data_IF_569503779190
#
_entry.id   IF_569503779190
#
_cell.length_a   1.000
_cell.length_b   1.000
_cell.length_c   1.000
_cell.angle_alpha   90.00
_cell.angle_beta   90.00
_cell.angle_gamma   90.00
#
_symmetry.space_group_name_H-M   'P 1'
#
loop_
_entity.id
_entity.type
_entity.pdbx_description
1 polymer ?
#
# COMPACT_ATOMS: atom_id res chain seq x y z
N UNK A 1 17.24 45.20 -31.07
CA UNK A 1 18.00 43.76 -31.11
C UNK A 1 17.85 43.07 -32.38
N UNK A 2 18.76 42.47 -32.99
CA UNK A 2 18.26 42.54 -34.73
C UNK A 2 17.79 41.40 -34.67
N UNK A 3 16.68 41.11 -35.96
CA UNK A 3 15.54 40.26 -36.05
C UNK A 3 16.61 38.95 -36.41
N UNK A 4 17.75 38.45 -36.83
CA UNK A 4 18.46 37.33 -36.87
C UNK A 4 19.16 37.22 -35.61
N UNK A 5 19.26 37.99 -34.10
CA UNK A 5 19.61 37.87 -32.84
C UNK A 5 18.78 37.09 -32.10
N UNK A 6 17.39 37.30 -32.62
CA UNK A 6 16.63 36.90 -31.96
C UNK A 6 15.79 35.94 -32.16
N UNK A 7 16.41 35.36 -33.55
CA UNK A 7 16.04 34.14 -34.08
C UNK A 7 16.92 33.14 -33.78
N UNK A 8 18.11 33.22 -33.45
CA UNK A 8 19.32 32.44 -32.99
C UNK A 8 19.01 32.67 -31.44
N UNK A 9 18.56 33.27 -30.69
CA UNK A 9 18.46 33.02 -29.20
C UNK A 9 17.13 31.94 -28.54
N UNK A 10 16.36 32.04 -30.10
CA UNK A 10 14.71 31.23 -29.83
C UNK A 10 15.43 30.16 -30.39
N UNK A 11 15.94 29.69 -31.27
CA UNK A 11 16.38 28.31 -31.85
C UNK A 11 17.62 27.71 -30.46
N UNK A 12 18.07 28.48 -30.32
CA UNK A 12 18.74 28.08 -28.41
C UNK A 12 18.05 27.83 -27.66
N UNK A 13 17.33 28.21 -27.42
CA UNK A 13 15.94 27.92 -26.17
C UNK A 13 15.50 26.32 -26.41
N UNK A 14 15.29 26.72 -27.55
CA UNK A 14 13.94 25.39 -28.21
C UNK A 14 15.15 24.09 -28.41
N UNK A 15 16.46 24.12 -28.39
CA UNK A 15 17.33 22.91 -28.68
C UNK A 15 17.49 22.91 -26.93
N UNK A 16 17.56 23.83 -26.28
CA UNK A 16 18.00 23.88 -24.66
C UNK A 16 16.72 23.06 -23.99
N UNK A 17 15.77 23.23 -24.67
CA UNK A 17 14.09 22.73 -23.77
C UNK A 17 14.39 21.23 -23.91
N UNK A 18 14.79 20.90 -25.45
CA UNK A 18 14.81 19.34 -25.82
C UNK A 18 16.03 18.75 -25.32
N UNK A 19 16.95 19.06 -24.86
CA UNK A 19 17.77 18.54 -23.78
C UNK A 19 17.51 18.22 -22.09
N UNK A 20 17.03 19.73 -22.00
CA UNK A 20 16.46 19.18 -20.75
C UNK A 20 15.10 18.05 -20.50
N UNK A 21 14.49 17.89 -21.31
CA UNK A 21 13.02 17.06 -21.52
C UNK A 21 13.72 15.85 -21.24
N UNK A 22 15.03 15.57 -22.42
CA UNK A 22 15.60 14.43 -22.37
C UNK A 22 16.64 14.07 -21.46
N UNK A 23 16.92 14.67 -20.48
CA UNK A 23 17.21 14.34 -19.22
C UNK A 23 16.71 14.15 -18.04
N UNK A 24 15.18 14.40 -17.94
CA UNK A 24 14.19 14.57 -17.14
C UNK A 24 13.72 12.72 -17.58
N UNK A 25 13.49 12.79 -19.08
CA UNK A 25 13.11 10.91 -19.19
C UNK A 25 13.90 10.08 -19.19
N UNK A 26 15.21 10.42 -18.93
CA UNK A 26 16.51 9.47 -18.83
C UNK A 26 16.67 9.50 -17.44
N UNK A 27 15.93 10.43 -16.33
CA UNK A 27 15.92 10.31 -14.91
C UNK A 27 14.56 9.89 -14.27
N UNK A 28 13.85 9.63 -14.90
CA UNK A 28 12.91 8.86 -14.18
C UNK A 28 13.35 7.21 -14.86
N UNK A 29 13.53 6.67 -13.57
CA UNK A 29 13.45 5.32 -13.41
C UNK A 29 12.05 4.55 -14.06
N UNK A 30 12.50 4.20 -14.65
CA UNK A 30 11.43 3.24 -15.32
C UNK A 30 11.47 1.88 -13.68
N UNK A 31 11.02 2.77 -12.89
CA UNK A 31 11.01 1.96 -12.01
C UNK A 31 9.53 0.82 -12.35
N UNK A 32 9.69 -0.58 -12.39
CA UNK A 32 8.64 -1.24 -12.35
C UNK A 32 8.19 -0.95 -11.11
N UNK A 33 6.59 0.13 -11.89
CA UNK A 33 5.32 -0.09 -11.13
C UNK A 33 4.88 -1.56 -10.89
N UNK A 34 5.54 -2.18 -9.54
CA UNK A 34 5.39 -3.64 -9.57
C UNK A 34 3.62 -4.11 -9.51
N UNK A 35 3.19 -4.10 -10.57
CA UNK A 35 1.72 -4.60 -10.94
C UNK A 35 0.97 -4.93 -9.43
N UNK A 36 0.46 -4.59 -9.08
CA UNK A 36 -0.30 -5.04 -8.03
C UNK A 36 -1.67 -5.46 -8.42
N UNK A 37 -1.91 -6.73 -7.45
CA UNK A 37 -3.50 -7.46 -7.74
C UNK A 37 -3.93 -6.69 -6.67
N UNK A 38 -5.53 -6.43 -6.63
CA UNK A 38 -6.69 -6.10 -5.56
C UNK A 38 -7.02 -7.62 -5.45
N UNK A 39 -6.89 -8.02 -3.92
CA UNK A 39 -7.97 -8.62 -3.18
C UNK A 39 -9.08 -8.74 -2.81
N UNK A 40 -9.96 -9.03 -2.57
CA UNK A 40 -11.71 -8.57 -1.70
C UNK A 40 -11.95 -9.77 -1.02
N UNK A 41 -12.14 -9.67 0.23
CA UNK A 41 -12.27 -10.71 1.10
C UNK A 41 -13.65 -10.65 2.44
N UNK A 42 -14.81 -11.34 1.92
CA UNK A 42 -15.63 -11.02 2.69
C UNK A 42 -15.54 -11.20 4.00
N UNK A 43 -15.61 -10.96 5.02
CA UNK A 43 -16.08 -11.43 6.74
C UNK A 43 -16.50 -11.85 6.98
N UNK A 44 -17.63 -12.58 7.41
CA UNK A 44 -18.66 -12.88 8.26
C UNK A 44 -18.66 -12.43 9.71
N UNK A 45 -19.10 -12.04 10.40
CA UNK A 45 -19.20 -11.46 11.86
C UNK A 45 -20.81 -11.78 12.24
N UNK A 46 -21.22 -12.59 12.88
CA UNK A 46 -22.66 -12.64 13.39
C UNK A 46 -23.52 -12.58 12.06
N UNK A 47 -24.23 -11.68 11.67
CA UNK A 47 -25.15 -11.65 10.64
C UNK A 47 -24.27 -10.44 9.75
N UNK A 48 -23.65 -10.22 9.56
CA UNK A 48 -22.94 -9.21 9.03
C UNK A 48 -21.86 -9.50 8.25
N UNK A 49 -21.88 -9.14 6.86
CA UNK A 49 -20.85 -9.04 6.10
C UNK A 49 -19.67 -7.87 6.06
N UNK A 50 -18.83 -7.87 6.00
CA UNK A 50 -17.48 -6.66 6.01
C UNK A 50 -16.83 -7.30 4.82
N UNK A 51 -16.35 -5.93 4.21
CA UNK A 51 -15.36 -6.37 2.97
C UNK A 51 -14.25 -5.36 3.37
N UNK A 52 -13.53 -6.78 3.56
CA UNK A 52 -11.79 -6.31 3.75
C UNK A 52 -11.17 -5.92 2.08
N UNK A 53 -10.11 -5.32 1.92
CA UNK A 53 -9.24 -5.22 0.58
C UNK A 53 -7.77 -5.40 1.01
N UNK A 54 -7.00 -6.23 0.07
CA UNK A 54 -5.67 -5.89 -0.21
C UNK A 54 -5.44 -5.41 -1.16
N UNK A 55 -4.41 -4.54 -1.65
CA UNK A 55 -3.89 -4.28 -2.94
C UNK A 55 -2.31 -4.51 -2.66
N UNK A 56 -1.82 -5.81 -3.59
CA UNK A 56 -0.38 -6.21 -3.27
C UNK A 56 0.01 -6.57 -4.40
N UNK A 57 1.33 -6.48 -4.98
CA UNK A 57 2.23 -7.39 -6.01
C UNK A 57 2.60 -8.56 -5.51
N UNK A 58 2.42 -8.93 -4.43
CA UNK A 58 2.24 -10.17 -3.78
C UNK A 58 2.15 -11.59 -4.58
N UNK A 59 2.76 -12.66 -5.16
CA UNK A 59 2.56 -13.40 -5.98
C UNK A 59 1.03 -14.32 -5.80
N UNK A 60 0.88 -14.51 -4.59
CA UNK A 60 -0.45 -15.14 -4.14
C UNK A 60 -1.06 -13.71 -3.54
N UNK A 61 -3.12 -14.25 -3.47
CA UNK A 61 -3.80 -13.85 -1.96
C UNK A 61 -3.53 -14.37 -0.92
N UNK A 62 -3.98 -13.32 0.07
CA UNK A 62 -3.49 -14.10 1.49
C UNK A 62 -4.64 -14.83 2.32
N UNK A 63 -4.28 -15.61 2.92
CA UNK A 63 -5.71 -15.58 3.93
C UNK A 63 -5.94 -14.51 4.83
N UNK A 64 -7.06 -14.13 4.91
CA UNK A 64 -7.85 -13.59 5.80
C UNK A 64 -8.94 -13.85 6.48
N UNK A 65 -8.26 -13.55 7.65
CA UNK A 65 -9.18 -13.71 9.24
C UNK A 65 -10.11 -13.04 9.97
N UNK A 66 -11.20 -12.99 10.48
CA UNK A 66 -11.11 -11.91 11.71
C UNK A 66 -11.41 -12.71 13.01
N UNK A 67 -10.98 -12.13 14.20
CA UNK A 67 -10.62 -12.39 15.39
C UNK A 67 -11.73 -11.72 16.75
N UNK A 68 -12.43 -11.58 17.12
CA UNK A 68 -13.48 -11.00 17.41
C UNK A 68 -13.36 -10.53 19.18
N UNK A 69 -12.75 -11.42 19.47
CA UNK A 69 -12.28 -11.21 21.20
C UNK A 69 -11.26 -10.60 20.97
N UNK A 70 -10.22 -10.13 19.98
CA UNK A 70 -9.12 -9.50 20.06
C UNK A 70 -9.24 -8.62 18.89
N UNK A 71 -10.71 -8.08 18.52
CA UNK A 71 -10.42 -7.00 17.32
C UNK A 71 -9.80 -7.02 16.58
N UNK A 72 -8.97 -8.16 15.83
CA UNK A 72 -8.17 -8.20 14.98
C UNK A 72 -8.85 -9.01 13.75
N UNK A 73 -8.15 -8.22 12.36
CA UNK A 73 -7.99 -8.66 11.19
C UNK A 73 -6.62 -9.07 11.01
N UNK A 74 -6.78 -10.58 11.00
CA UNK A 74 -5.48 -11.71 10.31
C UNK A 74 -4.85 -11.88 8.78
N UNK A 75 -3.56 -11.27 8.30
CA UNK A 75 -3.44 -11.51 7.04
C UNK A 75 -2.36 -12.40 6.85
N UNK A 76 -2.39 -13.82 6.46
CA UNK A 76 -1.41 -14.68 6.28
C UNK A 76 -1.02 -14.76 4.78
N UNK A 77 0.22 -14.26 4.40
CA UNK A 77 0.51 -14.11 3.08
C UNK A 77 1.29 -15.40 2.91
N UNK A 78 0.99 -16.04 1.75
CA UNK A 78 1.75 -17.35 1.04
C UNK A 78 2.68 -16.99 -0.32
N UNK A 79 3.86 -17.81 -0.25
CA UNK A 79 4.90 -17.11 -1.34
C UNK A 79 6.01 -16.52 -1.55
N UNK A 80 6.71 -16.05 -2.13
CA UNK A 80 7.85 -15.44 -2.05
C UNK A 80 8.28 -14.40 -3.06
N UNK A 81 8.26 -12.88 -2.42
CA UNK A 81 8.79 -11.94 -3.52
C UNK A 81 9.95 -11.37 -2.60
N UNK A 82 11.16 -10.98 -3.06
CA UNK A 82 12.27 -10.40 -2.56
C UNK A 82 11.83 -8.94 -2.07
N UNK A 83 10.89 -8.20 -2.61
CA UNK A 83 10.23 -7.20 -2.45
C UNK A 83 8.60 -7.12 -2.73
N UNK A 84 8.03 -6.56 -1.86
CA UNK A 84 6.74 -6.24 -1.96
C UNK A 84 6.21 -5.73 -1.10
N UNK A 85 5.11 -4.53 -1.13
CA UNK A 85 4.07 -3.95 -0.60
C UNK A 85 2.17 -4.51 -0.52
N UNK A 86 2.06 -3.91 0.70
CA UNK A 86 0.52 -4.43 0.88
C UNK A 86 -0.04 -3.20 1.40
N UNK A 87 -1.21 -2.73 0.72
CA UNK A 87 -2.14 -1.63 0.99
C UNK A 87 -3.35 -2.53 1.40
N UNK A 88 -3.80 -2.16 2.71
CA UNK A 88 -4.54 -3.17 3.46
C UNK A 88 -5.71 -1.91 3.64
N UNK A 89 -7.10 -2.94 3.50
CA UNK A 89 -8.24 -1.99 3.52
C UNK A 89 -9.50 -2.51 4.65
N UNK A 90 -9.43 -1.22 5.60
CA UNK A 90 -10.63 -2.58 6.66
C UNK A 90 -11.52 -1.37 6.87
N UNK A 91 -12.81 -2.02 6.83
CA UNK A 91 -13.95 -1.27 7.46
C UNK A 91 -14.06 -0.69 9.14
N UNK A 92 -14.43 0.69 8.83
CA UNK A 92 -14.15 1.27 10.36
C UNK A 92 -15.48 0.73 11.18
N UNK A 93 -16.26 0.19 11.13
CA UNK A 93 -17.46 -0.67 11.54
C UNK A 93 -17.07 -1.95 11.80
N UNK A 94 -15.93 -2.58 11.16
CA UNK A 94 -15.22 -4.01 12.01
C UNK A 94 -14.56 -3.72 13.38
N UNK A 95 -13.39 -2.99 12.81
CA UNK A 95 -12.57 -2.35 14.15
C UNK A 95 -12.34 -1.08 13.66
N UNK A 96 -12.44 -0.14 15.07
CA UNK A 96 -12.07 1.21 15.26
C UNK A 96 -11.31 1.49 16.58
N UNK A 97 -11.05 3.21 16.72
CA UNK A 97 -10.06 2.87 17.70
C UNK A 97 -8.69 3.85 17.26
N UNK A 98 -8.27 3.80 18.49
CA UNK A 98 -6.57 3.21 18.22
C UNK A 98 -6.33 2.02 17.70
N UNK A 99 -5.32 1.84 16.16
CA UNK A 99 -5.45 0.80 15.87
C UNK A 99 -3.57 0.26 16.05
N UNK A 100 -3.28 -0.91 15.86
CA UNK A 100 -1.85 -1.52 16.12
C UNK A 100 -1.87 -2.26 14.98
N UNK A 101 -0.50 -2.93 14.35
CA UNK A 101 -0.23 -3.26 13.24
C UNK A 101 1.19 -4.73 14.26
N UNK A 102 -0.04 -6.23 14.45
CA UNK A 102 1.75 -6.63 14.58
C UNK A 102 1.92 -7.24 13.37
N UNK A 103 3.53 -7.95 13.51
CA UNK A 103 4.30 -8.59 12.64
C UNK A 103 4.70 -9.90 12.90
N UNK A 104 4.12 -10.89 12.93
CA UNK A 104 4.19 -12.68 13.89
C UNK A 104 4.14 -12.42 14.70
N UNK A 105 3.08 -11.72 15.97
CA UNK A 105 2.65 -11.62 16.79
C UNK A 105 3.38 -10.46 17.64
N UNK A 106 4.45 -9.58 17.05
CA UNK A 106 5.11 -8.25 17.75
C UNK A 106 4.85 -7.33 16.96
N UNK A 107 4.58 -5.99 18.41
CA UNK A 107 3.93 -4.79 17.44
C UNK A 107 4.93 -4.54 16.52
N UNK A 108 4.70 -3.69 15.49
CA UNK A 108 5.55 -2.96 14.67
C UNK A 108 6.07 -1.37 14.88
N UNK A 109 6.66 -1.10 14.29
CA UNK A 109 6.97 -0.11 14.91
C UNK A 109 6.54 0.70 14.12
N UNK A 110 5.92 1.95 14.53
CA UNK A 110 5.29 3.28 13.67
C UNK A 110 5.72 3.79 12.43
N UNK A 111 7.09 3.54 12.61
CA UNK A 111 7.91 3.97 11.34
C UNK A 111 7.71 3.24 10.06
N UNK A 112 7.72 1.87 10.57
CA UNK A 112 7.45 0.19 9.87
C UNK A 112 6.43 0.29 8.83
N UNK A 113 5.46 1.46 9.10
CA UNK A 113 4.22 1.50 8.38
C UNK A 113 2.91 2.73 8.16
N UNK A 114 2.34 3.02 6.92
CA UNK A 114 1.63 4.23 6.68
C UNK A 114 0.19 4.02 8.07
N UNK A 115 -0.54 4.24 8.45
CA UNK A 115 -2.02 4.32 8.86
C UNK A 115 -2.76 5.47 8.17
N UNK A 116 -3.92 5.56 7.94
CA UNK A 116 -4.53 6.25 7.45
C UNK A 116 -6.48 5.83 7.57
N UNK A 117 -6.54 7.08 8.16
CA UNK A 117 -8.21 6.47 8.48
C UNK A 117 -9.51 7.74 7.90
N UNK A 118 -10.17 7.27 7.62
CA UNK A 118 -11.26 8.51 6.91
C UNK A 118 -12.72 7.73 7.57
N UNK A 119 -13.91 8.43 7.09
CA UNK A 119 -15.30 7.92 7.96
C UNK A 119 -15.74 6.79 7.48
N UNK A 120 -14.51 6.06 6.38
CA UNK A 120 -15.53 4.14 6.21
C UNK A 120 -14.47 3.11 6.42
N UNK A 121 -13.36 3.57 6.12
CA UNK A 121 -12.27 2.89 6.43
C UNK A 121 -11.06 3.33 6.76
N UNK A 122 -10.30 2.27 7.30
CA UNK A 122 -8.57 2.05 7.96
C UNK A 122 -7.76 1.62 6.90
N UNK A 123 -6.95 1.87 6.34
CA UNK A 123 -5.97 1.72 5.58
C UNK A 123 -4.86 2.16 6.07
N UNK A 124 -3.90 0.54 6.25
CA UNK A 124 -2.54 0.12 6.06
C UNK A 124 -1.56 -0.35 4.97
N UNK A 125 -0.43 1.28 4.63
CA UNK A 125 0.40 0.32 3.88
C UNK A 125 1.46 0.56 4.62
N UNK A 126 2.57 -0.81 4.10
CA UNK A 126 4.12 -1.31 4.31
C UNK A 126 4.45 -1.74 3.30
N UNK A 127 5.51 -1.60 3.05
CA UNK A 127 6.72 -2.38 2.08
C UNK A 127 7.73 -3.66 3.29
N UNK A 128 7.97 -5.07 2.26
CA UNK A 128 9.00 -5.62 3.29
C UNK A 128 10.03 -5.69 2.18
N UNK A 129 11.51 -5.55 2.61
CA UNK A 129 12.47 -6.12 2.00
C UNK A 129 12.86 -7.22 1.94
N UNK A 130 12.45 -8.00 2.56
CA UNK A 130 13.22 -9.09 2.82
C UNK A 130 12.31 -10.10 2.35
N UNK A 131 12.89 -11.18 1.37
CA UNK A 131 12.23 -12.11 0.77
C UNK A 131 12.10 -13.26 2.03
N UNK A 132 10.41 -14.00 2.26
CA UNK A 132 9.97 -14.86 3.20
C UNK A 132 9.02 -15.29 2.15
N UNK A 133 8.77 -16.61 2.92
CA UNK A 133 7.75 -17.81 1.79
C UNK A 133 6.65 -17.46 2.52
N UNK A 134 6.61 -16.86 3.91
CA UNK A 134 5.05 -16.66 4.15
C UNK A 134 5.52 -15.04 5.36
N UNK A 135 4.10 -15.01 5.57
CA UNK A 135 4.15 -13.30 6.44
C UNK A 135 2.83 -13.35 7.13
N UNK A 136 2.84 -13.15 7.98
CA UNK A 136 1.33 -13.25 8.85
C UNK A 136 1.58 -11.33 9.91
N UNK A 137 0.32 -11.29 9.74
CA UNK A 137 -0.22 -9.75 10.20
C UNK A 137 -0.80 -9.46 10.55
N UNK A 138 -1.56 -9.11 11.63
CA UNK A 138 -2.49 -8.79 12.28
C UNK A 138 -2.45 -7.02 12.52
N UNK A 139 -3.92 -6.53 11.85
CA UNK A 139 -4.66 -4.96 12.51
C UNK A 139 -5.53 -5.23 13.74
N UNK A 140 -5.16 -4.99 14.54
CA UNK A 140 -6.08 -4.92 15.95
C UNK A 140 -6.84 -3.30 16.32
N UNK A 141 -8.23 -3.17 16.29
CA UNK A 141 -8.34 -2.23 17.33
C UNK A 141 -8.90 -2.14 18.79
N UNK A 142 -8.18 -1.13 19.17
CA UNK A 142 -9.00 -1.02 20.28
C UNK A 142 -10.40 -1.64 20.41
N UNK A 143 -11.50 -1.37 19.77
CA UNK A 143 -12.55 -1.60 19.38
C UNK A 143 -13.05 -2.03 18.40
N UNK A 144 -14.13 -2.88 18.12
CA UNK A 144 -14.16 -4.11 17.26
C UNK A 144 -15.35 -4.62 17.36
N UNK A 145 -16.29 -5.41 16.35
CA UNK A 145 -17.51 -5.79 16.11
C UNK A 145 -17.13 -7.35 17.08
N UNK A 146 -18.23 -7.54 18.04
CA UNK A 146 -17.87 -8.76 19.01
C UNK A 146 -18.67 -9.88 18.17
N UNK A 147 -18.72 -10.98 17.92
CA UNK A 147 -19.35 -12.50 17.78
C UNK A 147 -20.53 -12.19 18.16
#
# INVERSE_FOLDING_TARGET
MNKIVLALFLVLIILFSFVVVAFILIDLPTNHVEEGKLYVFPLLVGERTFKVTVFSNYSSAPEVSYFGLLKSVSFYFRGGQRSGFYNITIPNNLIWGELFVYNHGSLMDEYAYILSSNSTHNSVFFVFDLPAYTKDFDVVGKEGVSP
#
